data_IF_284131605983
#
_entry.id   IF_284131605983
#
_cell.length_a   1.000
_cell.length_b   1.000
_cell.length_c   1.000
_cell.angle_alpha   90.00
_cell.angle_beta   90.00
_cell.angle_gamma   90.00
#
_symmetry.space_group_name_H-M   'P 1'
#
loop_
_entity.id
_entity.type
_entity.pdbx_description
1 polymer ?
#
# COMPACT_ATOMS: atom_id res chain seq x y z
N UNK A 1 -11.16 45.35 0.90
CA UNK A 1 -9.93 45.10 0.03
C UNK A 1 -8.55 43.70 0.28
N UNK A 2 -8.22 44.07 1.74
CA UNK A 2 -7.52 43.99 2.58
C UNK A 2 -8.01 42.05 2.31
N UNK A 3 -9.24 42.12 2.93
CA UNK A 3 -9.87 40.44 3.30
C UNK A 3 -9.55 39.93 1.87
N UNK A 4 -10.45 40.29 0.93
CA UNK A 4 -10.42 39.30 -0.20
C UNK A 4 -9.26 39.25 -0.81
N UNK A 5 -7.55 40.13 -0.66
CA UNK A 5 -6.53 40.10 -1.35
C UNK A 5 -6.41 37.92 -0.16
N UNK A 6 -6.46 38.33 1.82
CA UNK A 6 -6.23 37.26 2.33
C UNK A 6 -6.78 36.17 1.82
N UNK A 7 -7.86 36.20 1.72
CA UNK A 7 -8.52 35.39 0.92
C UNK A 7 -8.35 34.89 -0.57
N UNK A 8 -7.99 35.41 -1.62
CA UNK A 8 -7.26 34.90 -2.67
C UNK A 8 -6.31 34.13 -2.17
N UNK A 9 -4.94 35.02 -1.42
CA UNK A 9 -3.70 34.30 -1.11
C UNK A 9 -4.08 33.02 -0.34
N UNK A 10 -4.79 33.20 0.66
CA UNK A 10 -5.60 31.48 0.95
C UNK A 10 -6.11 30.54 -0.01
N UNK A 11 -6.73 30.94 -0.75
CA UNK A 11 -7.04 29.94 -1.88
C UNK A 11 -5.73 29.33 -2.56
N UNK A 12 -4.78 30.12 -3.05
CA UNK A 12 -3.90 29.74 -4.15
C UNK A 12 -2.75 28.73 -3.11
N UNK A 13 -2.99 29.15 -1.63
CA UNK A 13 -1.88 28.10 -0.91
C UNK A 13 -2.72 27.21 -0.25
N UNK A 14 -3.71 26.99 -0.05
CA UNK A 14 -4.33 25.88 -0.21
C UNK A 14 -4.67 25.00 -1.73
N UNK A 15 -4.67 25.57 -2.88
CA UNK A 15 -4.88 24.98 -3.74
C UNK A 15 -3.28 24.10 -4.32
N UNK A 16 -2.34 24.72 -3.79
CA UNK A 16 -1.08 24.63 -4.06
C UNK A 16 -0.37 23.25 -3.65
N UNK A 17 -0.88 23.41 -2.01
CA UNK A 17 -0.75 22.64 -1.07
C UNK A 17 -1.32 20.98 -1.04
N UNK A 18 -2.35 21.31 -1.84
CA UNK A 18 -3.62 20.34 -2.18
C UNK A 18 -3.09 19.39 -3.46
N UNK A 19 -2.46 20.32 -4.50
CA UNK A 19 -2.23 19.83 -5.75
C UNK A 19 -0.65 19.37 -5.37
N UNK A 20 0.31 20.06 -4.83
CA UNK A 20 1.54 19.68 -4.74
C UNK A 20 1.84 18.54 -3.73
N UNK A 21 0.95 18.43 -2.69
CA UNK A 21 0.57 17.35 -1.74
C UNK A 21 0.58 15.14 -3.16
N UNK A 22 -0.45 15.75 -3.22
CA UNK A 22 -0.92 14.80 -3.89
C UNK A 22 -0.06 14.22 -4.92
N UNK A 23 0.46 15.11 -5.71
CA UNK A 23 1.44 14.53 -6.99
C UNK A 23 2.55 13.96 -6.59
N UNK A 24 3.30 14.64 -5.00
CA UNK A 24 4.36 13.69 -4.19
C UNK A 24 3.89 12.54 -4.14
N UNK A 25 2.82 12.20 -3.17
CA UNK A 25 2.39 10.68 -2.61
C UNK A 25 2.37 9.68 -4.25
N UNK A 26 1.82 10.69 -4.88
CA UNK A 26 1.87 9.42 -6.08
C UNK A 26 2.87 9.27 -6.68
N UNK A 27 3.78 10.12 -6.96
CA UNK A 27 5.34 10.14 -7.39
C UNK A 27 6.15 9.22 -6.20
N UNK A 28 6.17 9.24 -4.94
CA UNK A 28 6.68 8.42 -4.17
C UNK A 28 6.30 6.49 -4.06
N UNK A 29 4.89 6.49 -4.31
CA UNK A 29 4.72 5.34 -4.73
C UNK A 29 4.80 4.47 -5.79
N UNK A 30 5.29 5.86 -6.82
CA UNK A 30 5.80 4.91 -8.13
C UNK A 30 7.02 4.98 -8.09
N UNK A 31 7.90 5.28 -7.26
CA UNK A 31 9.48 5.50 -7.24
C UNK A 31 9.53 4.44 -6.08
N UNK A 32 8.57 3.72 -5.25
CA UNK A 32 9.16 2.53 -4.16
C UNK A 32 9.02 1.18 -5.03
N UNK A 33 8.18 1.37 -6.26
CA UNK A 33 7.75 0.18 -7.02
C UNK A 33 6.71 0.42 -7.46
N UNK A 34 6.53 0.26 -8.65
CA UNK A 34 5.54 0.37 -10.05
C UNK A 34 4.22 -0.20 -9.40
N UNK A 35 4.11 -1.52 -8.51
CA UNK A 35 3.40 -1.91 -8.15
C UNK A 35 2.51 -1.16 -6.73
N UNK A 36 3.33 -0.69 -5.78
CA UNK A 36 2.51 0.58 -4.91
C UNK A 36 1.54 1.39 -5.61
N UNK A 37 1.87 1.35 -6.78
CA UNK A 37 0.39 2.60 -7.48
C UNK A 37 -0.37 1.80 -8.03
N UNK A 38 0.23 0.75 -9.17
CA UNK A 38 -0.78 0.16 -10.28
C UNK A 38 -2.34 -1.17 -9.18
N UNK A 39 -1.45 -1.68 -8.13
CA UNK A 39 -2.25 -2.56 -7.31
C UNK A 39 -3.59 -1.55 -7.35
N UNK A 40 -2.99 -0.47 -5.59
CA UNK A 40 -4.40 0.28 -5.05
C UNK A 40 -5.06 0.99 -6.17
N UNK A 41 -4.47 1.08 -7.39
CA UNK A 41 -5.42 1.94 -8.57
C UNK A 41 -6.30 0.80 -9.09
N UNK A 42 -5.98 -0.21 -8.97
CA UNK A 42 -6.37 -0.88 -9.62
C UNK A 42 -7.88 -1.50 -8.87
N UNK A 43 -7.75 -1.94 -7.21
CA UNK A 43 -8.85 -2.08 -6.64
C UNK A 43 -9.81 -1.38 -6.28
N UNK A 44 -9.69 0.23 -6.54
CA UNK A 44 -10.24 1.00 -6.32
C UNK A 44 -11.10 0.82 -7.41
N UNK A 45 -11.01 0.69 -9.08
CA UNK A 45 -11.21 0.55 -10.03
C UNK A 45 -12.46 -0.90 -10.13
N UNK A 46 -11.74 -1.70 -9.63
CA UNK A 46 -12.37 -3.07 -9.24
C UNK A 46 -13.88 -3.00 -8.62
N UNK A 47 -13.68 -2.29 -7.13
CA UNK A 47 -14.37 -2.25 -6.64
C UNK A 47 -15.56 -1.12 -6.85
N UNK A 48 -15.10 0.35 -7.59
CA UNK A 48 -16.57 1.13 -8.23
C UNK A 48 -17.19 0.02 -9.21
N UNK A 49 -16.58 -0.67 -9.89
CA UNK A 49 -17.26 -1.86 -11.29
C UNK A 49 -18.01 -2.72 -10.30
N UNK A 50 -17.38 -3.00 -9.12
CA UNK A 50 -18.26 -4.67 -8.51
C UNK A 50 -19.64 -3.66 -7.63
N UNK A 51 -19.30 -2.38 -7.03
CA UNK A 51 -20.21 -1.59 -6.46
C UNK A 51 -21.28 -1.38 -7.36
N UNK A 52 -21.76 -0.95 -8.65
CA UNK A 52 -22.23 -0.81 -9.29
C UNK A 52 -22.89 -2.47 -10.18
N UNK A 53 -22.38 -3.38 -10.04
CA UNK A 53 -22.67 -4.37 -10.45
C UNK A 53 -23.64 -4.79 -9.91
N UNK A 54 -23.35 -4.57 -8.09
CA UNK A 54 -24.31 -5.60 -7.00
C UNK A 54 -25.07 -4.63 -6.91
N UNK A 55 -25.12 -3.60 -6.96
CA UNK A 55 -25.71 -2.55 -6.44
C UNK A 55 -27.68 -2.29 -7.39
N UNK A 56 -25.97 -2.42 -9.06
CA UNK A 56 -28.15 -2.68 -10.01
C UNK A 56 -28.20 -4.08 -9.83
N UNK A 57 -27.62 -5.25 -10.01
CA UNK A 57 -28.08 -6.79 -9.36
C UNK A 57 -29.11 -6.91 -8.14
N UNK A 58 -28.77 -6.49 -6.73
CA UNK A 58 -29.52 -6.48 -5.93
C UNK A 58 -29.86 -5.01 -4.67
N UNK A 59 -29.47 -4.29 -5.42
CA UNK A 59 -29.67 -2.63 -4.61
C UNK A 59 -31.51 -2.28 -4.20
N UNK A 60 -31.30 -2.48 -3.14
CA UNK A 60 -32.31 -1.89 -2.51
C UNK A 60 -32.71 -1.03 -1.45
N UNK A 61 -31.37 -0.98 -0.87
CA UNK A 61 -31.26 0.22 0.04
C UNK A 61 -30.23 1.24 0.29
N UNK A 62 -30.13 2.42 0.13
CA UNK A 62 -29.51 3.64 -0.35
C UNK A 62 -28.73 3.74 0.74
N UNK A 63 -27.41 3.97 0.06
CA UNK A 63 -26.31 4.28 1.36
C UNK A 63 -26.44 5.89 2.07
N UNK A 64 -26.26 6.83 1.22
CA UNK A 64 -26.29 8.10 1.19
C UNK A 64 -27.64 9.04 0.60
N UNK A 65 -28.28 9.70 1.19
CA UNK A 65 -29.18 10.94 0.16
C UNK A 65 -28.80 11.58 -0.83
N UNK A 66 -27.36 12.33 -0.16
CA UNK A 66 -26.62 12.85 -1.46
C UNK A 66 -26.60 12.01 -2.58
N UNK A 67 -26.42 10.62 -2.64
CA UNK A 67 -26.30 9.92 -3.84
C UNK A 67 -27.50 8.84 -4.30
N UNK A 68 -28.15 8.81 -4.82
CA UNK A 68 -29.41 7.94 -4.73
C UNK A 68 -29.14 6.64 -5.39
N UNK A 69 -27.90 6.98 -6.23
CA UNK A 69 -27.09 5.56 -7.21
C UNK A 69 -27.27 4.37 -6.23
N UNK A 70 -26.32 5.03 -5.52
CA UNK A 70 -25.68 3.99 -4.17
C UNK A 70 -26.16 3.34 -3.55
N UNK A 71 -26.09 1.87 -3.27
CA UNK A 71 -26.94 0.93 -2.31
C UNK A 71 -26.09 0.50 -1.32
N UNK A 72 -26.69 0.02 -0.03
CA UNK A 72 -25.59 -0.60 0.69
C UNK A 72 -25.40 -2.57 -0.02
N UNK A 73 -26.18 -2.64 -0.25
CA UNK A 73 -26.02 -3.96 -1.07
C UNK A 73 -24.86 -4.01 -2.00
N UNK A 74 -24.48 -3.07 -2.81
CA UNK A 74 -23.76 -2.97 -3.66
C UNK A 74 -22.31 -2.82 -2.93
N UNK A 75 -22.26 -1.52 -1.54
CA UNK A 75 -21.27 -1.75 -1.38
C UNK A 75 -20.06 -3.19 -0.75
N UNK A 76 -21.52 -3.67 0.31
CA UNK A 76 -21.16 -4.87 0.67
C UNK A 76 -20.79 -6.04 -0.06
N UNK A 77 -20.99 -6.11 -1.67
CA UNK A 77 -20.74 -6.88 -2.67
C UNK A 77 -19.72 -6.53 -3.16
N UNK A 78 -19.15 -5.12 -3.18
CA UNK A 78 -18.01 -4.49 -3.93
C UNK A 78 -16.63 -5.28 -2.44
N UNK A 79 -17.33 -4.86 -1.12
CA UNK A 79 -16.25 -4.88 0.02
C UNK A 79 -15.93 -6.59 -0.94
N UNK A 80 -16.74 -7.72 -0.60
CA UNK A 80 -16.33 -8.65 -0.67
C UNK A 80 -15.74 -9.19 -2.02
N UNK A 81 -16.24 -8.41 -2.99
CA UNK A 81 -15.67 -8.97 -4.30
C UNK A 81 -13.77 -8.11 -4.65
N UNK A 82 -13.41 -7.24 -3.31
CA UNK A 82 -12.51 -6.73 -3.81
C UNK A 82 -11.51 -7.47 -2.47
N UNK A 83 -11.83 -8.05 -1.90
CA UNK A 83 -11.02 -8.76 -0.90
C UNK A 83 -10.52 -9.90 -1.55
N UNK A 84 -11.75 -10.36 -2.43
CA UNK A 84 -11.13 -11.32 -3.16
C UNK A 84 -10.22 -11.37 -4.41
N UNK A 85 -10.30 -10.09 -5.25
CA UNK A 85 -9.84 -10.15 -6.25
C UNK A 85 -7.76 -9.62 -5.82
N UNK A 86 -8.10 -9.06 -4.75
CA UNK A 86 -6.43 -8.43 -4.41
C UNK A 86 -5.67 -9.35 -4.57
N UNK A 87 -5.33 -10.65 -3.44
CA UNK A 87 -4.42 -11.75 -3.91
C UNK A 87 -4.24 -11.85 -4.96
N UNK A 88 -4.80 -12.49 -5.90
CA UNK A 88 -5.04 -12.50 -7.30
C UNK A 88 -4.54 -11.99 -8.23
N UNK A 89 -4.63 -10.27 -7.97
CA UNK A 89 -4.25 -9.58 -8.87
C UNK A 89 -2.97 -8.88 -8.40
N UNK A 90 -2.24 -8.97 -7.00
CA UNK A 90 -1.28 -9.21 -6.56
C UNK A 90 0.16 -10.24 -7.32
N UNK A 91 -0.61 -11.30 -6.88
CA UNK A 91 -0.14 -12.91 -8.12
C UNK A 91 0.39 -12.49 -9.26
N UNK A 92 -0.87 -11.64 -10.29
CA UNK A 92 -0.35 -11.37 -11.58
C UNK A 92 0.45 -10.64 -11.65
N UNK A 93 0.70 -9.34 -10.90
CA UNK A 93 1.44 -7.92 -11.12
C UNK A 93 3.23 -8.42 -10.45
N UNK A 94 2.84 -9.42 -10.04
CA UNK A 94 4.33 -9.86 -9.04
C UNK A 94 4.94 -10.66 -10.59
N UNK A 95 4.14 -11.29 -11.48
CA UNK A 95 5.11 -11.50 -13.02
C UNK A 95 5.97 -10.42 -12.99
N UNK A 96 5.99 -9.62 -13.48
CA UNK A 96 6.15 -8.38 -13.93
C UNK A 96 7.45 -8.17 -13.56
N UNK A 97 8.61 -7.89 -13.37
CA UNK A 97 10.00 -7.48 -12.49
C UNK A 97 10.00 -6.21 -12.87
N UNK A 98 9.18 -5.56 -14.09
CA UNK A 98 9.33 -4.25 -14.08
C UNK A 98 8.61 -3.39 -13.32
N UNK A 99 7.28 -4.16 -12.73
CA UNK A 99 6.34 -3.48 -11.64
C UNK A 99 7.05 -3.86 -10.05
N UNK A 100 7.75 -4.47 -9.63
CA UNK A 100 7.89 -4.85 -8.21
C UNK A 100 9.36 -4.40 -8.43
N UNK A 101 10.56 -4.25 -9.11
CA UNK A 101 11.43 -3.30 -8.62
C UNK A 101 11.43 -1.82 -8.25
N UNK A 102 11.81 -1.05 -7.38
CA UNK A 102 11.82 0.24 -6.98
C UNK A 102 13.09 0.92 -7.88
N UNK A 103 11.88 2.76 -8.21
CA UNK A 103 13.20 2.75 -9.73
C UNK A 103 13.62 4.17 -8.74
N UNK A 104 15.28 3.99 -8.41
CA UNK A 104 16.00 4.50 -7.96
C UNK A 104 16.86 6.12 -8.95
N UNK A 105 16.05 6.23 -9.89
CA UNK A 105 16.53 7.83 -10.91
C UNK A 105 15.83 7.51 -12.01
N UNK A 106 16.01 8.68 -12.51
CA UNK A 106 15.29 9.31 -13.80
C UNK A 106 15.66 8.38 -15.31
N UNK A 107 17.11 8.56 -15.14
CA UNK A 107 18.27 7.46 -15.80
C UNK A 107 17.25 6.04 -16.36
N UNK A 108 16.21 5.87 -15.90
CA UNK A 108 15.29 4.62 -16.06
C UNK A 108 14.99 4.52 -17.78
N UNK A 109 14.72 6.12 -18.46
CA UNK A 109 14.30 5.71 -19.40
C UNK A 109 15.22 5.37 -20.56
N UNK A 110 16.44 5.08 -19.95
CA UNK A 110 17.79 5.26 -21.35
C UNK A 110 18.28 3.75 -21.38
N UNK A 111 18.36 2.83 -20.65
CA UNK A 111 18.89 1.74 -19.97
C UNK A 111 18.08 0.59 -19.18
N UNK A 112 18.36 -0.86 -19.51
CA UNK A 112 17.40 -1.30 -18.86
C UNK A 112 17.93 -2.47 -17.42
N UNK A 113 19.12 -1.81 -17.61
CA UNK A 113 19.91 -2.42 -16.39
C UNK A 113 19.20 -2.58 -14.73
N UNK A 114 18.29 -1.66 -14.70
CA UNK A 114 16.96 -1.60 -13.18
C UNK A 114 16.40 -3.09 -13.26
N UNK A 115 16.22 -3.51 -14.02
CA UNK A 115 15.14 -5.04 -13.84
C UNK A 115 15.46 -6.43 -13.25
N UNK A 116 17.00 -6.19 -13.35
CA UNK A 116 18.32 -6.97 -12.23
C UNK A 116 18.33 -6.12 -10.99
N UNK A 117 17.05 -5.99 -10.37
CA UNK A 117 16.92 -6.13 -8.87
C UNK A 117 16.72 -7.37 -8.28
N UNK A 118 17.34 -7.32 -7.15
CA UNK A 118 16.97 -8.71 -6.46
C UNK A 118 15.34 -8.34 -6.09
N UNK A 119 14.36 -9.14 -6.15
CA UNK A 119 12.94 -9.05 -5.48
C UNK A 119 13.39 -9.40 -4.05
N UNK A 120 12.58 -7.81 -3.49
CA UNK A 120 12.45 -7.78 -1.48
C UNK A 120 12.17 -8.97 -1.42
N UNK A 121 12.00 -9.42 -0.02
CA UNK A 121 11.67 -10.76 0.55
C UNK A 121 10.17 -10.69 0.64
N UNK A 122 9.30 -9.23 0.33
CA UNK A 122 7.90 -8.93 0.33
C UNK A 122 7.88 -9.84 -0.91
N UNK A 123 8.14 -9.92 -1.79
CA UNK A 123 7.63 -10.33 -3.12
C UNK A 123 8.40 -11.94 -3.19
N UNK A 124 8.92 -12.57 -1.96
CA UNK A 124 9.59 -14.28 -2.15
C UNK A 124 8.36 -14.54 -1.97
N UNK A 125 8.51 -15.97 -2.13
CA UNK A 125 7.46 -16.86 -2.11
C UNK A 125 8.02 -17.85 -0.11
N UNK A 126 6.72 -17.48 1.08
CA UNK A 126 7.12 -17.88 1.82
C UNK A 126 6.21 -19.20 2.20
N UNK A 127 6.81 -20.51 2.48
CA UNK A 127 6.31 -21.42 3.20
C UNK A 127 5.72 -21.17 4.18
N UNK A 128 4.34 -20.97 4.77
CA UNK A 128 3.70 -20.84 5.73
C UNK A 128 3.46 -22.27 6.29
N UNK A 129 3.55 -22.25 7.33
CA UNK A 129 3.06 -23.68 8.04
C UNK A 129 1.74 -23.47 8.97
N UNK A 130 0.70 -23.72 8.67
CA UNK A 130 -0.55 -23.64 9.40
C UNK A 130 -0.63 -24.92 10.36
N UNK A 131 -0.21 -25.16 11.68
CA UNK A 131 -0.58 -26.49 12.55
C UNK A 131 -2.17 -26.48 12.63
N UNK A 132 -2.82 -27.50 12.11
CA UNK A 132 -3.71 -28.00 12.73
C UNK A 132 -4.06 -28.89 13.62
N UNK A 133 -5.19 -28.49 14.58
CA UNK A 133 -5.49 -27.25 15.47
C UNK A 133 -4.48 -26.30 15.64
N UNK A 134 -4.79 -25.08 15.45
CA UNK A 134 -4.03 -23.90 15.93
C UNK A 134 -3.66 -23.84 17.13
N UNK A 135 -2.48 -23.77 17.29
CA UNK A 135 -1.86 -23.64 19.20
C UNK A 135 -2.54 -23.26 20.40
N UNK A 136 -3.60 -21.90 19.45
CA UNK A 136 -4.49 -21.56 20.45
C UNK A 136 -5.49 -21.75 21.17
N UNK A 137 -5.86 -23.03 20.33
CA UNK A 137 -7.15 -24.05 20.13
C UNK A 137 -6.68 -25.36 21.21
N UNK A 138 -5.43 -25.49 21.45
CA UNK A 138 -4.97 -26.11 22.09
C UNK A 138 -4.72 -25.98 23.21
N UNK A 139 -4.33 -24.89 23.43
CA UNK A 139 -4.10 -23.76 24.67
C UNK A 139 -5.23 -23.78 25.64
N UNK A 140 -6.65 -24.07 24.82
CA UNK A 140 -8.05 -24.00 25.59
C UNK A 140 -8.56 -25.01 26.30
N UNK A 141 -8.07 -26.01 25.74
CA UNK A 141 -8.36 -27.40 26.25
C UNK A 141 -7.90 -27.81 27.63
N UNK A 142 -8.88 -28.01 28.82
CA UNK A 142 -8.39 -28.31 29.71
C UNK A 142 -7.37 -29.56 30.42
N UNK A 143 -7.83 -30.71 29.30
CA UNK A 143 -7.57 -32.31 29.37
C UNK A 143 -6.20 -32.15 28.97
N UNK A 144 -5.33 -32.70 29.57
CA UNK A 144 -3.88 -33.02 29.04
C UNK A 144 -3.64 -34.31 27.78
N UNK A 145 -4.54 -34.91 28.19
CA UNK A 145 -4.70 -36.05 27.82
C UNK A 145 -5.72 -36.20 25.89
N UNK A 146 -6.28 -35.43 26.30
CA UNK A 146 -7.13 -34.51 24.92
C UNK A 146 -6.04 -33.64 24.14
N UNK A 147 -5.87 -32.84 25.09
CA UNK A 147 -4.28 -31.96 23.81
C UNK A 147 -3.27 -32.54 23.30
N UNK A 148 -2.98 -34.07 23.62
CA UNK A 148 -1.66 -34.39 23.16
C UNK A 148 -2.38 -35.86 22.15
N UNK A 149 -3.97 -36.00 22.62
CA UNK A 149 -4.53 -36.95 21.34
C UNK A 149 -4.72 -35.95 20.10
N UNK A 150 -5.13 -34.57 20.09
CA UNK A 150 -5.40 -33.42 19.27
C UNK A 150 -4.46 -33.16 18.52
N UNK A 151 -2.98 -32.44 19.23
CA UNK A 151 -1.84 -32.69 18.71
C UNK A 151 -1.45 -33.69 18.03
N UNK A 152 -1.65 -35.37 18.32
CA UNK A 152 -1.03 -36.38 17.26
C UNK A 152 -1.95 -36.38 15.82
N UNK A 153 -3.28 -35.85 16.09
CA UNK A 153 -4.48 -35.90 15.12
C UNK A 153 -3.85 -34.75 14.30
N UNK A 154 -3.17 -33.65 14.71
CA UNK A 154 -2.81 -32.79 14.01
C UNK A 154 -2.86 -32.94 12.27
N UNK A 155 -2.66 -32.38 11.80
CA UNK A 155 -2.03 -32.02 10.22
C UNK A 155 -1.49 -30.75 9.82
N UNK A 156 -0.83 -30.97 9.43
CA UNK A 156 0.22 -29.78 8.88
C UNK A 156 -0.14 -28.80 7.42
N UNK A 157 -0.65 -27.87 7.53
CA UNK A 157 -1.80 -27.56 6.13
C UNK A 157 -0.12 -26.33 5.83
N UNK A 158 0.44 -26.27 4.54
CA UNK A 158 1.43 -25.73 3.85
C UNK A 158 1.23 -25.23 2.77
N UNK A 159 0.62 -23.97 2.93
CA UNK A 159 0.79 -23.03 1.59
C UNK A 159 1.85 -22.05 1.19
N UNK A 160 2.52 -22.10 0.08
CA UNK A 160 3.45 -20.80 -0.13
C UNK A 160 2.60 -19.55 -0.53
N UNK A 161 2.64 -18.70 0.28
CA UNK A 161 1.92 -17.67 0.17
C UNK A 161 3.27 -16.49 0.20
N UNK A 162 3.00 -15.07 -0.30
CA UNK A 162 4.05 -13.90 0.07
C UNK A 162 3.35 -13.04 0.58
N UNK A 163 4.46 -12.56 1.66
CA UNK A 163 4.17 -11.49 2.34
C UNK A 163 2.86 -9.65 1.46
N UNK A 164 3.00 -9.86 0.36
CA UNK A 164 2.56 -8.87 -0.96
C UNK A 164 1.03 -9.65 -0.84
N UNK A 165 0.54 -10.87 -0.05
CA UNK A 165 -1.15 -11.42 -0.10
C UNK A 165 -1.71 -10.41 1.45
N UNK A 166 -1.04 -10.15 2.13
CA UNK A 166 -1.51 -9.72 3.24
C UNK A 166 -1.12 -8.14 3.14
N UNK A 167 -0.33 -7.84 2.51
CA UNK A 167 -0.11 -6.42 2.45
C UNK A 167 -1.69 -5.66 1.53
N UNK A 168 -2.41 -6.70 0.72
CA UNK A 168 -3.03 -6.73 -1.14
C UNK A 168 -4.16 -6.05 -0.42
N UNK A 169 -4.27 -6.97 0.90
CA UNK A 169 -5.76 -7.23 1.43
C UNK A 169 -5.90 -6.14 2.39
N UNK A 170 -4.95 -5.38 3.01
CA UNK A 170 -4.92 -4.67 4.06
C UNK A 170 -5.35 -3.25 2.79
N UNK A 171 -4.51 -3.29 1.86
CA UNK A 171 -4.85 -2.11 0.75
C UNK A 171 -6.53 -2.23 0.20
N UNK A 172 -6.82 -3.64 -0.01
CA UNK A 172 -8.22 -4.09 -0.85
C UNK A 172 -9.16 -3.48 0.07
N UNK A 173 -9.32 -3.91 1.79
CA UNK A 173 -10.15 -3.23 2.80
C UNK A 173 -9.77 -1.91 2.17
N UNK A 174 -9.05 -0.84 2.88
CA UNK A 174 -8.91 0.11 2.78
C UNK A 174 -9.87 0.90 1.56
N UNK A 175 -9.92 0.60 0.10
CA UNK A 175 -9.91 0.73 -1.30
C UNK A 175 -11.80 0.26 -0.86
N UNK A 176 -11.95 -0.31 -0.69
CA UNK A 176 -13.36 -0.97 -0.26
C UNK A 176 -14.05 0.23 0.63
N UNK A 177 -13.63 0.23 1.36
CA UNK A 177 -14.20 0.91 2.91
C UNK A 177 -13.90 2.38 2.97
N UNK A 178 -12.55 2.84 2.33
CA UNK A 178 -12.57 4.35 2.99
C UNK A 178 -11.98 5.10 1.58
N UNK A 179 -11.62 4.40 0.46
CA UNK A 179 -11.50 5.44 -0.68
C UNK A 179 -13.10 5.78 -0.51
N UNK A 180 -14.29 5.28 -1.08
CA UNK A 180 -15.36 5.84 -1.62
C UNK A 180 -15.99 6.82 -1.08
N UNK A 181 -15.42 7.26 -0.12
CA UNK A 181 -15.39 8.62 0.61
C UNK A 181 -14.97 9.56 0.04
N UNK A 182 -13.88 9.49 -0.77
CA UNK A 182 -13.44 10.66 -1.44
C UNK A 182 -14.69 10.90 -2.91
N UNK A 183 -14.27 10.00 -3.50
CA UNK A 183 -16.10 10.30 -4.37
C UNK A 183 -16.89 10.92 -4.01
N UNK A 184 -17.54 10.24 -2.79
CA UNK A 184 -18.75 11.11 -1.82
C UNK A 184 -18.65 12.77 -1.33
N UNK A 185 -17.11 12.67 -0.98
CA UNK A 185 -16.73 13.59 -0.45
C UNK A 185 -16.76 15.23 -2.16
N UNK A 186 -16.28 14.74 -2.79
CA UNK A 186 -16.45 15.38 -4.85
C UNK A 186 -17.94 15.51 -5.03
N UNK A 187 -18.51 14.71 -4.70
CA UNK A 187 -19.34 14.17 -5.01
C UNK A 187 -20.85 15.30 -3.96
N UNK A 188 -20.68 15.43 -3.31
CA UNK A 188 -21.16 16.64 -2.08
C UNK A 188 -20.44 18.00 -2.36
N UNK A 189 -19.41 18.03 -2.49
CA UNK A 189 -18.95 19.43 -2.89
C UNK A 189 -19.78 19.83 -4.55
N UNK A 190 -19.79 19.36 -5.92
CA UNK A 190 -20.23 19.62 -6.62
C UNK A 190 -21.96 20.05 -6.45
N UNK A 191 -22.96 19.06 -5.73
CA UNK A 191 -24.10 19.51 -4.99
C UNK A 191 -23.95 20.78 -4.50
N UNK A 192 -22.89 21.09 -3.27
CA UNK A 192 -22.91 22.92 -2.82
C UNK A 192 -23.06 23.82 -4.01
N UNK A 193 -22.27 23.45 -4.80
CA UNK A 193 -22.00 24.74 -6.24
C UNK A 193 -22.94 24.92 -7.33
N UNK A 194 -24.27 23.41 -6.77
CA UNK A 194 -25.23 23.43 -7.98
C UNK A 194 -24.54 22.90 -9.04
N UNK A 195 -23.22 22.59 -9.45
CA UNK A 195 -22.91 22.30 -10.62
C UNK A 195 -22.32 20.20 -10.39
N UNK A 196 -22.85 19.62 -11.90
CA UNK A 196 -22.85 18.10 -11.71
C UNK A 196 -21.54 17.79 -12.08
N UNK A 197 -20.76 17.98 -12.71
CA UNK A 197 -19.30 17.53 -13.29
C UNK A 197 -18.06 18.76 -13.03
N UNK A 198 -17.29 18.14 -12.60
CA UNK A 198 -15.77 19.46 -12.26
C UNK A 198 -15.65 20.25 -13.77
N UNK A 199 -16.14 19.31 -14.99
CA UNK A 199 -15.34 19.47 -16.27
C UNK A 199 -16.32 18.62 -16.89
N UNK A 200 -16.05 19.03 -18.43
CA UNK A 200 -16.53 18.61 -19.80
C UNK A 200 -15.20 17.90 -20.64
N UNK A 201 -14.09 17.27 -19.79
CA UNK A 201 -13.25 17.17 -19.82
C UNK A 201 -12.63 15.61 -21.36
N UNK A 202 -13.82 14.60 -21.02
CA UNK A 202 -14.39 14.20 -22.39
C UNK A 202 -16.05 14.21 -22.68
N UNK A 203 -16.52 14.28 -23.51
CA UNK A 203 -17.93 14.45 -23.97
C UNK A 203 -18.38 13.22 -23.91
N UNK A 204 -19.72 13.17 -23.09
CA UNK A 204 -20.68 11.94 -22.42
C UNK A 204 -20.06 11.02 -21.21
N UNK A 205 -18.92 11.48 -21.01
CA UNK A 205 -18.17 10.61 -20.20
C UNK A 205 -17.76 11.11 -18.36
N UNK A 206 -18.35 12.42 -18.57
CA UNK A 206 -17.75 13.39 -17.19
C UNK A 206 -16.58 14.16 -17.30
N UNK A 207 -16.48 14.67 -16.43
CA UNK A 207 -14.94 15.10 -15.84
C UNK A 207 -13.96 14.10 -15.53
N UNK A 208 -12.16 14.69 -15.97
CA UNK A 208 -11.16 14.02 -15.66
C UNK A 208 -10.83 13.71 -13.85
N UNK A 209 -11.53 15.07 -13.41
CA UNK A 209 -10.84 14.76 -11.86
C UNK A 209 -12.17 14.32 -11.33
N UNK A 210 -13.33 13.81 -11.80
CA UNK A 210 -14.29 12.86 -10.90
C UNK A 210 -13.82 11.63 -10.82
N UNK A 211 -13.00 11.05 -11.83
CA UNK A 211 -12.22 9.48 -11.76
C UNK A 211 -11.22 9.49 -11.05
N UNK A 212 -10.51 10.50 -10.44
CA UNK A 212 -9.14 10.46 -9.19
C UNK A 212 -9.81 11.09 -7.85
N UNK A 213 -11.04 11.35 -7.39
CA UNK A 213 -11.33 11.31 -6.51
C UNK A 213 -11.21 10.83 -5.30
N UNK A 214 -11.23 9.57 -5.37
CA UNK A 214 -11.18 8.03 -4.65
C UNK A 214 -9.72 8.06 -4.75
N UNK A 215 -8.89 8.21 -6.02
CA UNK A 215 -7.51 7.96 -6.08
C UNK A 215 -6.34 8.64 -5.25
N UNK A 216 -6.62 10.03 -4.87
CA UNK A 216 -6.09 11.19 -4.26
C UNK A 216 -6.14 10.22 -2.89
N UNK A 217 -7.07 9.76 -2.65
CA UNK A 217 -7.01 9.36 -0.86
C UNK A 217 -6.65 7.79 -0.66
N UNK A 218 -6.33 6.84 -1.94
CA UNK A 218 -5.70 5.78 -1.76
C UNK A 218 -4.31 6.00 -1.62
N UNK A 219 -3.47 7.05 -3.07
CA UNK A 219 -2.64 7.66 -2.96
C UNK A 219 -1.90 7.96 -1.18
N UNK A 220 -2.20 8.74 -1.13
CA UNK A 220 -1.92 9.06 0.53
C UNK A 220 -2.12 7.93 1.49
N UNK A 221 -2.81 7.23 1.46
CA UNK A 221 -3.08 6.01 2.10
C UNK A 221 -1.68 4.97 1.95
N UNK A 222 -1.57 4.72 0.59
CA UNK A 222 -0.55 3.11 0.26
C UNK A 222 1.10 3.94 0.42
N UNK A 223 1.14 5.61 0.71
CA UNK A 223 2.48 6.01 0.85
C UNK A 223 2.34 5.91 2.40
N UNK A 224 1.62 6.39 3.24
CA UNK A 224 2.21 6.08 4.46
C UNK A 224 2.19 4.60 4.83
N UNK A 225 1.29 4.07 4.57
CA UNK A 225 1.21 2.29 4.75
C UNK A 225 2.20 1.42 4.64
N UNK A 226 2.92 2.32 3.33
CA UNK A 226 4.71 1.54 2.58
C UNK A 226 5.71 2.25 3.56
N UNK A 227 5.59 3.12 4.05
CA UNK A 227 6.52 3.51 4.91
C UNK A 227 6.53 2.95 6.07
N UNK A 228 5.27 2.89 6.98
CA UNK A 228 5.29 2.72 8.27
C UNK A 228 5.04 0.91 8.62
N UNK A 229 4.55 0.36 7.55
CA UNK A 229 4.34 -1.36 7.30
C UNK A 229 5.93 -1.77 6.36
N UNK A 230 5.76 -1.69 4.74
CA UNK A 230 6.58 -1.90 4.18
C UNK A 230 7.95 -2.21 4.33
N UNK A 231 8.49 -0.38 4.46
CA UNK A 231 9.54 -0.41 5.17
C UNK A 231 9.96 -0.56 6.45
N UNK A 232 9.19 -0.58 7.37
CA UNK A 232 9.44 -0.79 8.89
C UNK A 232 9.50 -2.02 9.29
N UNK A 233 9.38 -3.50 8.00
CA UNK A 233 9.22 -4.42 8.44
C UNK A 233 10.70 -4.72 7.78
N UNK A 234 11.33 -4.08 6.88
CA UNK A 234 12.84 -3.91 6.23
C UNK A 234 13.65 -3.21 7.61
N UNK A 235 13.11 -2.68 8.51
CA UNK A 235 13.85 -1.72 9.19
C UNK A 235 14.06 -2.36 10.91
N UNK A 236 13.43 -3.75 11.07
CA UNK A 236 13.69 -4.87 12.10
C UNK A 236 14.29 -5.80 11.57
N UNK A 237 15.75 -5.89 11.64
CA UNK A 237 16.63 -6.79 11.37
C UNK A 237 16.50 -8.59 11.95
N UNK A 238 15.80 -8.74 10.92
CA UNK A 238 15.76 -10.68 11.28
C UNK A 238 17.10 -11.21 10.48
N UNK A 239 17.89 -10.83 10.28
CA UNK A 239 19.04 -11.27 9.29
C UNK A 239 20.41 -10.22 10.12
N UNK A 240 21.61 -11.03 9.57
CA UNK A 240 22.72 -10.30 10.17
C UNK A 240 22.90 -9.24 9.38
N UNK A 241 23.17 -7.73 10.27
CA UNK A 241 23.46 -6.39 9.93
C UNK A 241 23.72 -6.50 8.19
N UNK A 242 23.07 -6.18 7.32
CA UNK A 242 23.38 -5.67 6.06
C UNK A 242 24.08 -4.16 6.43
N UNK A 243 25.57 -4.81 6.07
CA UNK A 243 26.76 -4.23 6.18
C UNK A 243 26.47 -2.13 4.96
N UNK A 244 25.74 -2.73 4.07
CA UNK A 244 25.57 -1.80 3.28
C UNK A 244 24.93 -0.43 3.26
N UNK A 245 23.84 -0.66 4.49
CA UNK A 245 23.32 0.11 5.20
C UNK A 245 24.05 1.24 6.26
N UNK A 246 24.72 0.51 7.06
CA UNK A 246 25.85 0.58 8.14
C UNK A 246 26.99 1.66 7.25
N UNK A 247 27.05 1.63 6.15
CA UNK A 247 28.12 1.81 5.48
C UNK A 247 27.62 2.89 4.39
N UNK A 248 26.51 3.63 3.97
CA UNK A 248 26.43 4.25 3.41
C UNK A 248 25.51 5.76 4.84
N UNK A 249 25.08 5.26 5.46
CA UNK A 249 24.98 6.11 7.26
C UNK A 249 26.23 6.63 7.27
N UNK A 250 27.37 5.77 7.36
CA UNK A 250 28.57 6.24 7.62
C UNK A 250 29.11 7.45 6.66
N UNK A 251 29.23 7.15 5.41
CA UNK A 251 29.43 7.95 4.23
C UNK A 251 28.42 9.18 4.20
N UNK A 252 27.29 9.11 4.35
CA UNK A 252 26.37 10.19 4.65
C UNK A 252 26.32 11.70 5.63
N UNK A 253 26.82 10.64 6.93
CA UNK A 253 26.28 11.38 8.43
C UNK A 253 27.79 11.97 8.42
N UNK A 254 28.71 10.92 8.71
CA UNK A 254 30.09 11.34 9.01
C UNK A 254 31.34 12.21 8.63
N UNK A 255 31.73 13.07 9.07
CA UNK A 255 32.91 13.96 8.50
C UNK A 255 34.02 12.72 8.76
N UNK A 256 34.86 13.65 7.53
CA UNK A 256 35.98 12.50 7.07
C UNK A 256 36.90 12.24 8.30
N UNK A 257 36.69 13.04 9.21
CA UNK A 257 37.86 12.85 10.97
C UNK A 257 37.48 11.87 11.81
N UNK A 258 36.16 11.82 11.22
CA UNK A 258 35.19 10.73 12.46
C UNK A 258 35.48 8.98 11.53
N UNK A 259 35.22 9.26 10.11
CA UNK A 259 35.75 8.34 9.60
C UNK A 259 36.77 7.37 10.25
N UNK A 260 37.78 8.28 9.80
CA UNK A 260 38.92 7.57 9.80
C UNK A 260 39.07 7.32 11.78
N UNK A 261 38.72 7.94 12.36
CA UNK A 261 38.89 6.96 14.32
C UNK A 261 37.64 6.36 14.12
N UNK A 262 36.64 5.58 13.55
CA UNK A 262 36.16 4.55 13.27
C UNK A 262 36.58 3.37 12.95
N UNK A 263 37.21 3.45 11.50
CA UNK A 263 38.13 2.72 10.75
C UNK A 263 39.70 1.92 11.68
N UNK A 264 40.12 3.22 12.82
CA UNK A 264 40.78 2.60 13.50
C UNK A 264 40.59 2.21 15.09
N UNK A 265 39.32 2.16 15.02
CA UNK A 265 38.36 1.88 16.82
C UNK A 265 38.59 0.16 15.82
N UNK A 266 37.61 0.00 14.37
CA UNK A 266 37.61 -1.42 14.28
C UNK A 266 38.64 -1.65 13.92
N UNK A 267 39.61 -1.49 13.15
CA UNK A 267 40.62 -2.39 12.91
C UNK A 267 41.67 -2.77 14.42
N UNK A 268 41.30 -1.96 15.65
CA UNK A 268 42.13 -2.36 16.88
C UNK A 268 41.26 -3.95 17.26
N UNK A 269 40.19 -3.59 17.10
CA UNK A 269 38.70 -4.76 18.00
C UNK A 269 39.31 -6.21 16.63
N UNK A 270 39.26 -5.90 15.32
CA UNK A 270 39.62 -6.87 14.62
C UNK A 270 40.85 -7.39 14.60
N UNK A 271 42.26 -7.00 15.44
CA UNK A 271 43.34 -7.06 15.52
C UNK A 271 43.22 -8.03 16.93
N UNK A 272 41.85 -7.71 17.57
CA UNK A 272 41.72 -8.31 18.95
C UNK A 272 40.69 -9.28 19.11
N UNK A 273 40.15 -9.85 17.94
CA UNK A 273 39.65 -11.09 17.70
C UNK A 273 40.26 -11.98 16.62
N UNK A 274 41.44 -12.01 16.16
CA UNK A 274 41.67 -12.80 15.54
C UNK A 274 43.25 -13.64 16.27
N UNK A 275 43.37 -13.11 17.32
CA UNK A 275 44.44 -13.29 18.13
C UNK A 275 43.84 -14.88 19.35
N UNK A 276 42.41 -15.07 19.27
CA UNK A 276 41.66 -16.17 19.84
C UNK A 276 41.66 -17.49 19.37
#
# INVERSE_FOLDING_TARGET
>A
FYLEQFVHFAWIHMTLLVVFAQSSFFVSNVFNGLIWFVLPSWLVIWNDVMAYLFGKAFGRTQLIKLSPKKTLEGFIGALFMTLLIAPVSADFLMKFRWMTCPAKSLSYFRDTSWLDCDNDETFQPMDVTLDMPPRWVLSTVPFPWVRDTLDKLGFDVTFTTSPLHLHSLVLALFAALIAPFGGFFASGLKRAFRIKDFGASIPGHGGLTDRFDCQVVMAMFTYIYYHSFVEADFALPAGPYDVSGVWDAVNTRFTNAERLALYDHLGTLLNKSVVV
#
